data_IF_917549488524
#
_entry.id   IF_917549488524
#
_cell.length_a   1.000
_cell.length_b   1.000
_cell.length_c   1.000
_cell.angle_alpha   90.00
_cell.angle_beta   90.00
_cell.angle_gamma   90.00
#
_symmetry.space_group_name_H-M   'P 1'
#
loop_
_entity.id
_entity.type
_entity.pdbx_description
1 polymer ?
#
# COMPACT_ATOMS: atom_id res chain seq x y z
N UNK A 1 -8.90 3.85 10.94
CA UNK A 1 -7.70 4.38 11.15
C UNK A 1 -7.30 4.18 12.49
N UNK A 2 -6.07 3.32 12.92
CA UNK A 2 -5.59 3.58 14.23
C UNK A 2 -5.07 5.28 14.48
N UNK A 3 -5.64 5.75 14.98
CA UNK A 3 -5.36 7.22 15.45
C UNK A 3 -3.70 7.00 16.23
N UNK A 4 -3.79 6.31 17.06
CA UNK A 4 -2.65 6.27 17.99
C UNK A 4 -1.26 6.23 17.17
N UNK A 5 -1.33 5.08 15.83
CA UNK A 5 -0.28 4.34 15.35
C UNK A 5 0.70 5.54 14.12
N UNK A 6 -0.43 6.25 13.25
CA UNK A 6 -0.92 7.16 12.67
C UNK A 6 0.04 8.68 13.62
N UNK A 7 -0.74 8.72 14.79
CA UNK A 7 -0.24 9.98 15.39
C UNK A 7 1.59 9.59 15.74
N UNK A 8 1.69 8.59 16.09
CA UNK A 8 3.20 8.35 16.55
C UNK A 8 4.18 8.25 15.12
N UNK A 9 3.60 8.20 13.81
CA UNK A 9 4.52 8.06 12.96
C UNK A 9 4.44 10.18 12.45
N UNK A 10 3.60 11.03 12.90
CA UNK A 10 3.60 12.29 12.81
C UNK A 10 4.67 12.61 14.05
N UNK A 11 4.44 11.87 15.04
CA UNK A 11 5.93 12.60 16.10
C UNK A 11 7.23 12.53 16.24
N UNK A 12 7.48 10.99 14.68
CA UNK A 12 8.30 11.02 14.39
C UNK A 12 9.07 11.94 13.13
N UNK A 13 8.17 11.88 12.62
CA UNK A 13 8.10 13.38 11.41
C UNK A 13 8.66 14.76 12.04
N UNK A 14 8.05 15.22 13.31
CA UNK A 14 8.25 16.29 13.91
C UNK A 14 9.63 16.25 14.57
N UNK A 15 9.95 15.29 14.98
CA UNK A 15 11.11 15.30 16.29
C UNK A 15 12.22 14.95 15.09
N UNK A 16 12.22 14.65 13.83
CA UNK A 16 13.12 14.71 13.35
C UNK A 16 13.28 15.82 12.30
N UNK A 17 12.79 16.79 12.46
CA UNK A 17 12.30 17.80 11.52
C UNK A 17 12.20 17.49 10.00
N UNK A 18 11.41 16.62 9.94
CA UNK A 18 11.11 16.37 7.97
C UNK A 18 10.03 17.06 7.52
N UNK A 19 10.71 18.11 6.75
CA UNK A 19 10.23 19.16 5.86
C UNK A 19 9.20 18.36 4.72
N UNK A 20 10.03 17.82 4.37
CA UNK A 20 9.62 16.77 2.71
C UNK A 20 9.93 15.59 2.17
N UNK A 21 9.45 14.96 1.97
CA UNK A 21 9.60 13.28 1.38
C UNK A 21 11.24 12.97 0.82
N UNK A 22 11.70 13.62 0.12
CA UNK A 22 13.27 13.62 -0.38
C UNK A 22 14.13 13.75 1.00
N UNK A 23 13.74 14.28 2.39
CA UNK A 23 14.82 14.18 3.23
C UNK A 23 13.88 12.96 4.22
N UNK A 24 13.52 12.22 3.85
CA UNK A 24 12.89 10.45 4.92
C UNK A 24 14.18 9.88 4.18
N UNK A 25 14.53 9.48 5.35
CA UNK A 25 15.99 8.54 5.76
C UNK A 25 15.42 7.97 6.93
N UNK A 26 14.57 6.33 6.56
CA UNK A 26 14.65 5.45 7.27
C UNK A 26 15.77 4.84 8.15
N UNK A 27 16.68 4.86 7.61
CA UNK A 27 18.08 4.37 8.03
C UNK A 27 18.43 4.86 9.15
N UNK A 28 18.70 6.44 8.53
CA UNK A 28 19.24 7.70 9.55
C UNK A 28 18.13 7.35 10.93
N UNK A 29 16.86 7.40 10.98
CA UNK A 29 15.73 7.34 11.81
C UNK A 29 16.04 6.00 12.63
N UNK A 30 16.27 5.20 11.77
CA UNK A 30 16.40 3.83 13.19
C UNK A 30 17.66 3.76 13.82
N UNK A 31 18.78 4.07 12.66
CA UNK A 31 20.75 3.93 13.60
C UNK A 31 20.01 5.56 14.77
N UNK A 32 19.20 6.59 14.95
CA UNK A 32 19.08 7.65 15.91
C UNK A 32 18.36 6.98 16.99
N UNK A 33 17.63 5.91 16.67
CA UNK A 33 16.74 5.24 17.82
C UNK A 33 17.71 4.03 18.22
N UNK A 34 19.20 4.08 17.74
CA UNK A 34 19.26 2.84 18.23
C UNK A 34 19.55 1.53 17.90
N UNK A 35 18.16 1.45 17.08
CA UNK A 35 18.54 0.86 16.03
C UNK A 35 19.22 0.21 14.89
N UNK A 36 20.22 -1.30 14.81
CA UNK A 36 20.82 -1.62 13.42
C UNK A 36 19.47 -1.94 12.74
N UNK A 37 19.91 -1.44 10.83
CA UNK A 37 19.58 -2.73 9.89
C UNK A 37 20.42 -3.22 8.49
N UNK A 38 19.92 -4.47 8.82
CA UNK A 38 20.47 -5.21 8.10
C UNK A 38 19.94 -5.69 6.96
N UNK A 39 20.30 -6.52 5.83
CA UNK A 39 19.88 -7.25 4.89
C UNK A 39 20.17 -8.23 4.79
N UNK A 40 19.28 -9.11 5.44
CA UNK A 40 19.22 -11.23 5.68
C UNK A 40 18.50 -11.78 4.83
N UNK A 41 18.84 -13.22 5.17
CA UNK A 41 17.79 -14.06 4.61
C UNK A 41 17.02 -14.11 6.03
N UNK A 42 15.70 -14.42 5.57
CA UNK A 42 14.80 -14.37 6.60
C UNK A 42 13.14 -15.85 6.30
N UNK A 43 13.39 -16.64 6.51
CA UNK A 43 12.78 -17.27 6.24
C UNK A 43 11.14 -17.21 6.53
N UNK A 44 10.48 -17.44 5.40
CA UNK A 44 8.85 -17.02 5.17
C UNK A 44 8.67 -15.66 5.86
N UNK A 45 9.92 -14.44 5.50
CA UNK A 45 9.73 -13.25 6.31
C UNK A 45 9.87 -12.60 5.37
N UNK A 46 9.39 -10.72 5.46
CA UNK A 46 9.63 -9.77 4.85
C UNK A 46 10.42 -9.04 5.38
N UNK A 47 9.76 -8.87 6.67
CA UNK A 47 10.63 -8.29 7.75
C UNK A 47 11.42 -8.58 9.07
N UNK A 48 11.94 -8.12 10.14
CA UNK A 48 12.12 -8.96 11.64
C UNK A 48 12.40 -7.49 12.17
N UNK A 49 12.01 -7.58 13.59
CA UNK A 49 12.15 -6.73 14.51
C UNK A 49 12.70 -7.53 15.87
N UNK A 50 13.64 -7.36 15.97
CA UNK A 50 14.35 -7.40 18.25
C UNK A 50 14.69 -6.18 18.58
N UNK A 51 14.23 -5.36 19.94
CA UNK A 51 14.58 -4.48 20.66
C UNK A 51 13.91 -4.80 22.21
N UNK A 52 15.17 -3.95 23.08
CA UNK A 52 15.09 -4.26 24.74
C UNK A 52 15.45 -3.42 25.02
N UNK A 53 15.50 -2.86 25.77
CA UNK A 53 15.66 -1.37 26.92
C UNK A 53 16.30 -0.62 26.21
N UNK A 54 15.78 0.07 24.72
CA UNK A 54 16.16 1.27 23.75
C UNK A 54 17.26 0.60 22.84
N UNK A 55 17.21 -0.27 22.64
CA UNK A 55 18.40 -0.77 21.81
C UNK A 55 17.79 -1.83 20.79
N UNK A 56 17.82 -2.32 19.83
CA UNK A 56 18.08 -2.90 18.58
C UNK A 56 17.85 -3.29 17.47
N UNK A 57 17.48 -4.22 16.80
CA UNK A 57 18.04 -4.69 15.26
C UNK A 57 16.96 -4.82 14.22
N UNK A 58 16.95 -4.55 13.69
CA UNK A 58 15.95 -4.90 12.00
C UNK A 58 16.65 -5.63 10.67
N UNK A 59 15.96 -6.98 10.66
CA UNK A 59 16.50 -7.29 9.70
C UNK A 59 15.02 -7.05 8.53
N UNK A 60 15.56 -6.74 6.84
CA UNK A 60 15.28 -6.76 6.32
C UNK A 60 15.38 -7.92 4.95
N UNK A 61 14.39 -8.74 4.81
CA UNK A 61 14.86 -10.18 3.41
C UNK A 61 15.74 -9.43 2.42
N UNK A 62 16.46 -10.40 1.99
CA UNK A 62 17.75 -9.82 0.89
C UNK A 62 16.81 -10.60 0.07
N UNK A 63 15.75 -11.07 -0.05
CA UNK A 63 15.00 -11.65 -1.28
C UNK A 63 14.04 -10.68 -1.84
N UNK A 64 13.99 -9.17 -1.14
CA UNK A 64 13.09 -8.30 -1.69
C UNK A 64 13.63 -7.24 -2.32
N UNK A 65 14.18 -6.74 -3.66
CA UNK A 65 14.84 -6.74 -5.01
C UNK A 65 14.52 -5.02 -4.95
N UNK A 66 12.74 -4.96 -4.31
CA UNK A 66 12.17 -3.61 -4.88
C UNK A 66 12.36 -2.92 -4.21
N UNK A 67 13.16 -1.31 -4.20
CA UNK A 67 13.84 -0.53 -3.13
C UNK A 67 12.21 -0.01 -2.21
N UNK A 68 11.31 -0.26 -3.04
CA UNK A 68 10.42 0.65 -2.40
C UNK A 68 9.50 -0.22 -1.27
N UNK A 69 9.63 -1.51 -1.67
CA UNK A 69 9.39 -2.50 -0.84
C UNK A 69 9.96 -2.64 0.37
N UNK A 70 11.29 -2.59 0.17
CA UNK A 70 12.09 -2.18 1.65
C UNK A 70 12.02 -1.47 2.35
N UNK A 71 11.75 -0.19 1.74
CA UNK A 71 11.23 1.13 1.96
C UNK A 71 10.09 0.77 3.15
N UNK A 72 9.00 0.35 2.56
CA UNK A 72 7.95 0.01 3.04
C UNK A 72 8.03 -1.20 4.55
N UNK A 73 8.82 -2.12 4.38
CA UNK A 73 9.11 -3.18 5.47
C UNK A 73 9.38 -2.25 7.09
N UNK A 74 10.71 -1.77 5.82
CA UNK A 74 11.60 -1.06 7.17
C UNK A 74 10.75 0.23 7.78
N UNK A 75 9.95 0.76 7.37
CA UNK A 75 8.83 1.87 8.13
C UNK A 75 7.99 0.36 8.95
N UNK A 76 7.06 -0.62 8.51
CA UNK A 76 6.49 -1.47 8.88
C UNK A 76 6.79 -1.98 10.55
N UNK A 77 8.89 -2.55 10.42
CA UNK A 77 9.11 -2.84 11.44
C UNK A 77 9.65 -1.32 12.60
N UNK A 78 9.62 -0.36 11.90
CA UNK A 78 9.86 0.77 12.88
C UNK A 78 8.56 0.87 13.86
N UNK A 79 7.33 0.55 13.09
CA UNK A 79 5.87 1.01 13.27
C UNK A 79 5.74 0.05 14.32
N UNK A 80 6.28 -0.93 14.41
CA UNK A 80 6.49 -2.20 15.50
C UNK A 80 7.17 -1.08 16.55
N UNK A 81 8.23 -1.14 16.58
CA UNK A 81 8.99 -0.55 17.72
C UNK A 81 8.26 0.73 17.87
N UNK A 82 7.89 1.82 17.58
CA UNK A 82 7.68 3.05 18.30
C UNK A 82 5.76 2.76 18.80
N UNK A 83 5.66 1.85 17.98
CA UNK A 83 4.35 1.45 18.33
C UNK A 83 4.46 1.07 20.08
N UNK A 84 5.28 -0.17 20.22
CA UNK A 84 5.39 -1.17 21.72
C UNK A 84 6.21 -1.20 22.21
N UNK A 85 7.36 0.19 22.36
CA UNK A 85 8.80 0.45 22.55
C UNK A 85 8.67 0.11 23.85
N UNK A 86 8.03 0.01 25.08
CA UNK A 86 8.11 -0.56 26.30
C UNK A 86 7.81 -1.93 26.64
N UNK A 87 7.49 -2.66 25.66
CA UNK A 87 7.43 -4.25 25.56
C UNK A 87 8.50 -4.69 24.81
N UNK A 88 9.58 -5.32 25.34
CA UNK A 88 10.64 -5.83 24.77
C UNK A 88 9.60 -7.31 23.88
N UNK A 89 10.23 -7.27 22.75
CA UNK A 89 10.09 -8.41 21.72
C UNK A 89 10.88 -8.81 20.81
N UNK A 90 10.24 -9.62 19.99
CA UNK A 90 10.98 -10.21 18.43
C UNK A 90 9.66 -10.63 17.81
N UNK A 91 9.77 -9.96 16.69
CA UNK A 91 8.56 -9.82 15.45
C UNK A 91 9.24 -10.58 14.23
N UNK A 92 8.97 -11.40 13.84
CA UNK A 92 9.04 -11.91 12.51
C UNK A 92 7.95 -11.84 11.45
N UNK A 93 7.43 -10.37 10.66
CA UNK A 93 6.40 -9.93 9.67
C UNK A 93 6.62 -10.93 8.11
N UNK A 94 5.29 -11.62 8.14
CA UNK A 94 5.81 -12.03 6.38
C UNK A 94 5.10 -11.05 5.96
N UNK A 95 4.91 -11.83 4.68
CA UNK A 95 4.22 -10.73 2.90
C UNK A 95 2.60 -10.21 3.20
N UNK A 96 2.25 -11.16 4.07
CA UNK A 96 0.59 -11.22 4.69
C UNK A 96 0.21 -10.10 5.43
N UNK A 97 1.46 -10.02 6.80
CA UNK A 97 1.48 -9.03 7.90
C UNK A 97 1.76 -7.52 7.66
N UNK A 98 2.20 -7.69 6.25
CA UNK A 98 2.33 -5.93 5.49
C UNK A 98 0.76 -5.55 5.02
N UNK A 99 0.22 -6.69 4.84
CA UNK A 99 -1.32 -5.68 4.49
C UNK A 99 -2.46 -6.73 5.47
N UNK A 100 -1.90 -6.80 6.57
CA UNK A 100 -3.38 -7.42 7.88
C UNK A 100 -3.86 -6.17 8.33
N UNK A 101 -5.06 -6.13 8.81
CA UNK A 101 -5.96 -5.24 8.81
C UNK A 101 -6.73 -4.81 9.98
N UNK A 102 -6.10 -5.71 10.95
CA UNK A 102 -6.20 -5.90 12.29
C UNK A 102 -5.29 -6.63 13.07
N UNK A 103 -5.35 -5.60 14.54
CA UNK A 103 -4.16 -5.53 15.25
C UNK A 103 -3.01 -5.23 15.13
N UNK A 104 -2.08 -5.77 15.99
CA UNK A 104 -0.19 -5.52 15.50
C UNK A 104 0.12 -4.82 14.33
N UNK A 105 -0.15 -5.70 13.35
CA UNK A 105 0.79 -5.69 11.94
C UNK A 105 -0.29 -4.05 11.14
N UNK A 106 -1.83 -4.59 11.75
CA UNK A 106 -2.30 -3.32 11.20
C UNK A 106 -1.65 -2.00 11.54
N UNK A 107 -1.63 -1.69 12.87
CA UNK A 107 -1.26 -0.37 13.31
C UNK A 107 0.63 -0.46 13.12
N UNK A 108 1.14 -1.12 12.60
CA UNK A 108 2.46 -0.82 12.07
C UNK A 108 2.24 -0.48 10.41
N UNK A 109 1.51 -1.05 10.10
CA UNK A 109 1.12 -0.89 8.42
C UNK A 109 0.54 0.80 8.50
N UNK A 110 -0.29 1.40 9.19
CA UNK A 110 -0.59 2.23 9.51
C UNK A 110 0.11 3.49 9.34
N UNK A 111 1.15 3.16 10.41
CA UNK A 111 2.31 3.89 10.83
C UNK A 111 3.40 4.12 9.60
N UNK A 112 3.33 3.00 8.97
CA UNK A 112 4.60 3.08 8.29
C UNK A 112 3.86 3.84 7.05
N UNK A 113 2.52 3.44 6.46
CA UNK A 113 2.02 4.14 4.97
C UNK A 113 1.50 5.87 5.82
N UNK A 114 1.71 6.53 6.80
CA UNK A 114 1.75 7.78 7.52
C UNK A 114 3.44 8.31 7.26
N UNK A 115 3.94 7.30 7.83
CA UNK A 115 5.75 7.78 7.95
C UNK A 115 6.60 8.34 6.38
N UNK A 116 5.95 6.97 5.89
CA UNK A 116 6.41 6.97 4.15
C UNK A 116 5.91 8.05 3.43
N UNK A 117 4.20 7.74 3.74
CA UNK A 117 3.32 8.93 2.29
C UNK A 117 2.41 9.59 3.34
N UNK A 118 3.30 10.48 4.20
CA UNK A 118 2.47 11.77 5.12
C UNK A 118 1.57 12.28 4.44
N UNK A 119 0.31 12.13 4.84
CA UNK A 119 -1.20 12.51 4.27
C UNK A 119 -1.03 13.89 4.11
N UNK A 120 -0.46 15.02 4.74
CA UNK A 120 -0.35 16.36 3.99
C UNK A 120 0.49 16.96 2.66
N UNK A 121 1.54 15.84 2.92
CA UNK A 121 2.26 15.77 1.80
C UNK A 121 1.56 14.93 0.88
N UNK A 122 1.26 13.85 0.78
CA UNK A 122 0.73 12.70 0.13
C UNK A 122 -0.54 13.92 -0.78
N UNK A 123 -1.56 14.62 0.20
CA UNK A 123 -2.85 15.36 -0.71
C UNK A 123 -2.18 16.55 -1.70
N UNK A 124 -1.41 17.11 -0.94
CA UNK A 124 -0.59 18.59 -1.58
C UNK A 124 -0.13 17.93 -3.22
N UNK A 125 0.45 16.65 -2.91
CA UNK A 125 1.26 16.42 -4.32
C UNK A 125 -0.11 15.61 -5.31
N UNK A 126 -1.21 15.41 -4.41
CA UNK A 126 -2.24 15.11 -5.93
C UNK A 126 -3.08 16.07 -5.70
N UNK A 127 -3.12 16.54 -5.83
CA UNK A 127 -4.14 17.58 -5.58
C UNK A 127 -4.11 18.63 -7.01
N UNK A 128 -5.48 18.66 -7.42
CA UNK A 128 -5.50 19.11 -8.97
C UNK A 128 -5.37 18.24 -10.25
N UNK A 129 -4.58 16.74 -9.46
CA UNK A 129 -3.85 16.02 -10.99
C UNK A 129 -4.76 15.07 -11.07
N UNK A 130 -5.29 14.57 -12.27
CA UNK A 130 -5.93 13.76 -12.94
C UNK A 130 -5.60 12.31 -12.53
N UNK A 131 -6.84 11.35 -11.89
CA UNK A 131 -6.10 10.09 -11.46
C UNK A 131 -5.86 9.52 -13.05
N UNK A 132 -4.88 8.78 -12.73
CA UNK A 132 -4.11 8.15 -13.86
C UNK A 132 -3.14 6.82 -13.36
N UNK A 133 -2.68 5.74 -14.19
CA UNK A 133 -1.63 4.94 -13.83
C UNK A 133 0.07 5.77 -13.88
N UNK A 134 -0.04 7.20 -14.91
CA UNK A 134 0.97 7.88 -14.78
C UNK A 134 1.13 9.02 -13.67
N UNK A 135 0.16 8.98 -12.73
CA UNK A 135 0.17 9.97 -11.44
C UNK A 135 0.16 9.00 -10.70
N UNK A 136 -0.31 7.92 -10.05
CA UNK A 136 0.42 6.72 -9.17
C UNK A 136 1.88 6.77 -9.37
N UNK A 137 2.15 6.18 -10.81
CA UNK A 137 3.74 6.26 -10.96
C UNK A 137 4.68 7.12 -10.16
N UNK A 138 4.13 8.67 -11.02
CA UNK A 138 4.89 9.23 -10.56
C UNK A 138 4.32 10.07 -8.81
N UNK A 139 3.33 9.36 -7.96
CA UNK A 139 3.47 9.58 -6.81
C UNK A 139 4.57 8.50 -6.05
N UNK A 140 4.70 7.17 -6.60
CA UNK A 140 5.80 6.04 -6.10
C UNK A 140 7.03 7.03 -6.26
N UNK A 141 7.54 7.32 -7.57
CA UNK A 141 8.62 7.76 -7.33
C UNK A 141 9.11 9.51 -6.39
N UNK A 142 7.78 10.11 -6.32
CA UNK A 142 8.08 11.23 -5.08
C UNK A 142 8.17 10.52 -3.79
N UNK A 143 7.52 9.73 -3.30
CA UNK A 143 7.76 8.96 -1.77
C UNK A 143 8.39 7.76 -1.75
N UNK A 144 9.33 7.46 -3.14
CA UNK A 144 10.46 6.46 -2.91
C UNK A 144 9.74 5.18 -2.44
N UNK A 145 8.49 4.88 -2.95
CA UNK A 145 8.08 3.64 -2.59
C UNK A 145 7.11 2.84 -3.63
N UNK A 146 6.49 1.56 -3.44
CA UNK A 146 6.35 0.62 -4.65
C UNK A 146 4.86 0.92 -5.24
N UNK A 147 5.00 1.14 -6.73
CA UNK A 147 3.37 1.68 -7.31
C UNK A 147 2.50 1.16 -6.62
N UNK A 148 2.59 -0.34 -5.87
CA UNK A 148 1.38 -0.72 -5.10
C UNK A 148 1.10 0.01 -3.78
N UNK A 149 2.07 0.47 -3.22
CA UNK A 149 1.94 0.99 -1.77
C UNK A 149 0.98 2.27 -2.28
N UNK A 150 1.99 3.28 -3.26
CA UNK A 150 1.34 4.41 -3.62
C UNK A 150 -0.24 4.49 -4.59
N UNK A 151 -0.47 3.62 -4.80
CA UNK A 151 -1.88 2.76 -5.32
C UNK A 151 -2.89 3.05 -4.18
N UNK A 152 -2.46 2.27 -3.49
CA UNK A 152 -2.97 1.46 -1.84
C UNK A 152 -3.63 2.93 -1.11
N UNK A 153 -2.19 3.88 -0.71
CA UNK A 153 -2.36 5.16 -0.87
C UNK A 153 -3.43 5.75 -1.23
N UNK A 154 -3.27 6.17 -2.23
CA UNK A 154 -4.33 6.93 -3.19
C UNK A 154 -5.62 6.05 -2.87
N UNK A 155 -5.84 4.99 -2.76
CA UNK A 155 -7.15 4.55 -2.12
C UNK A 155 -7.69 5.07 -1.06
N UNK A 156 -6.94 5.05 0.18
CA UNK A 156 -7.32 5.45 1.21
C UNK A 156 -7.35 7.05 1.53
N UNK A 157 -6.62 7.93 0.80
CA UNK A 157 -6.42 9.28 1.39
C UNK A 157 -6.73 10.01 0.44
N UNK A 158 -6.65 9.27 -1.02
CA UNK A 158 -6.79 10.32 -1.95
C UNK A 158 -7.84 11.08 -2.71
N UNK A 159 -7.49 12.60 -3.30
CA UNK A 159 -8.74 13.28 -3.34
C UNK A 159 -9.84 12.65 -4.51
N UNK A 160 -9.91 11.61 -5.29
CA UNK A 160 -10.58 11.37 -5.90
C UNK A 160 -11.02 9.62 -5.45
N UNK A 161 -12.68 9.90 -5.14
CA UNK A 161 -13.00 9.03 -4.87
C UNK A 161 -13.13 7.58 -5.84
N UNK A 162 -11.84 6.25 -4.93
CA UNK A 162 -11.86 5.15 -6.12
C UNK A 162 -11.10 4.15 -5.42
N UNK A 163 -11.32 3.35 -5.78
CA UNK A 163 -11.41 1.82 -5.54
C UNK A 163 -9.66 1.43 -6.04
N UNK A 164 -8.92 0.69 -5.31
CA UNK A 164 -7.70 0.16 -6.18
C UNK A 164 -7.88 -1.61 -5.60
N UNK A 165 -7.28 -2.65 -6.47
CA UNK A 165 -7.55 -3.97 -6.44
C UNK A 165 -6.25 -4.08 -6.68
N UNK A 166 -5.39 -5.06 -6.08
CA UNK A 166 -3.99 -6.13 -7.12
C UNK A 166 -4.43 -7.45 -6.93
N UNK A 167 -4.32 -7.68 -8.22
CA UNK A 167 -4.67 -9.48 -8.39
C UNK A 167 -3.36 -9.77 -8.78
N UNK A 168 -3.08 -11.45 -8.54
CA UNK A 168 -1.88 -12.32 -8.58
C UNK A 168 -2.74 -13.38 -8.81
N UNK A 169 -2.30 -14.13 -9.92
CA UNK A 169 -2.58 -15.10 -10.66
C UNK A 169 -4.18 -15.25 -11.12
N UNK A 170 -4.43 -14.20 -11.58
CA UNK A 170 -5.84 -14.55 -11.68
C UNK A 170 -6.85 -13.97 -10.60
N UNK A 171 -6.74 -14.22 -8.83
CA UNK A 171 -7.19 -13.79 -7.85
C UNK A 171 -6.91 -12.32 -7.64
N UNK A 172 -8.21 -11.43 -6.83
CA UNK A 172 -7.90 -10.96 -5.77
C UNK A 172 -7.03 -11.27 -4.66
N UNK A 173 -5.67 -10.40 -4.90
CA UNK A 173 -4.77 -10.61 -3.44
C UNK A 173 -5.43 -9.16 -2.57
N UNK A 174 -5.56 -7.85 -2.70
CA UNK A 174 -5.95 -7.22 -2.59
C UNK A 174 -6.49 -6.08 -2.67
N UNK A 175 -7.50 -5.14 -1.89
CA UNK A 175 -7.95 -4.37 -2.44
C UNK A 175 -8.17 -3.00 -1.54
N UNK A 176 -8.31 -1.58 -1.53
CA UNK A 176 -9.00 -0.67 -1.26
C UNK A 176 -9.91 0.40 -1.70
N UNK A 177 -10.76 0.18 -1.20
CA UNK A 177 -11.99 1.70 -1.52
C UNK A 177 -11.73 2.92 -0.27
N UNK A 178 -11.48 3.67 -1.62
CA UNK A 178 -11.47 5.04 -0.73
C UNK A 178 -13.06 5.08 0.04
N UNK A 179 -12.60 5.26 1.34
CA UNK A 179 -14.27 5.85 2.47
C UNK A 179 -15.25 6.51 1.82
N UNK A 180 -15.17 7.38 0.57
CA UNK A 180 -16.09 8.09 -0.32
C UNK A 180 -16.61 7.38 -1.23
N UNK A 181 -16.01 5.94 -1.96
CA UNK A 181 -16.49 5.68 -3.08
C UNK A 181 -17.54 4.72 -2.91
N UNK A 182 -18.50 4.84 -3.83
CA UNK A 182 -19.77 4.56 -3.26
C UNK A 182 -20.10 2.91 -2.93
N UNK A 183 -19.04 2.09 -3.48
CA UNK A 183 -18.81 1.17 -3.67
C UNK A 183 -17.36 0.18 -2.37
N UNK A 184 -17.98 -0.68 -1.69
CA UNK A 184 -17.09 -0.89 -0.53
C UNK A 184 -16.59 -2.16 0.06
N UNK A 185 -17.07 -3.25 -0.73
CA UNK A 185 -17.18 -4.60 -1.10
C UNK A 185 -16.19 -5.29 -2.05
N UNK A 186 -15.22 -5.79 -2.39
CA UNK A 186 -14.80 -6.62 -3.09
C UNK A 186 -14.05 -7.88 -2.32
N UNK A 187 -14.67 -9.19 -2.66
CA UNK A 187 -14.16 -10.77 -1.86
C UNK A 187 -12.89 -10.42 -2.11
N UNK A 188 -12.07 -11.08 -0.87
CA UNK A 188 -10.61 -11.39 -1.36
C UNK A 188 -10.38 -12.72 -1.65
N UNK A 189 -9.56 -13.21 -2.70
CA UNK A 189 -9.24 -14.34 -3.06
C UNK A 189 -10.51 -14.54 -4.35
N UNK A 190 -11.41 -13.67 -4.43
CA UNK A 190 -12.05 -13.73 -5.66
C UNK A 190 -11.74 -13.93 -7.01
N UNK A 191 -12.21 -14.51 -8.03
CA UNK A 191 -11.40 -14.94 -9.48
C UNK A 191 -12.03 -13.72 -10.05
N UNK A 192 -11.05 -12.87 -10.94
CA UNK A 192 -11.51 -12.05 -12.27
C UNK A 192 -12.23 -12.71 -13.13
N UNK A 193 -13.33 -11.23 -12.76
CA UNK A 193 -14.57 -11.96 -13.75
C UNK A 193 -14.06 -10.82 -15.00
N UNK A 194 -15.02 -11.64 -16.08
CA UNK A 194 -14.17 -11.50 -17.73
C UNK A 194 -14.94 -10.47 -18.05
N UNK A 195 -15.45 -9.91 -17.78
CA UNK A 195 -16.24 -8.38 -18.16
C UNK A 195 -14.93 -7.31 -17.65
N UNK A 196 -13.66 -7.41 -16.81
CA UNK A 196 -12.84 -6.32 -16.72
C UNK A 196 -11.91 -6.99 -17.75
N UNK A 197 -10.86 -5.82 -17.86
CA UNK A 197 -9.74 -6.14 -18.85
C UNK A 197 -8.55 -6.81 -17.94
N UNK A 198 -8.64 -6.67 -16.62
CA UNK A 198 -7.86 -7.50 -15.79
C UNK A 198 -7.97 -9.01 -16.02
N UNK A 199 -9.26 -9.64 -16.81
CA UNK A 199 -9.13 -10.80 -17.12
C UNK A 199 -8.25 -11.04 -18.30
N UNK A 200 -8.25 -10.43 -19.37
CA UNK A 200 -7.95 -10.16 -20.72
C UNK A 200 -6.08 -10.47 -20.52
N UNK A 201 -5.71 -9.32 -19.60
CA UNK A 201 -4.36 -9.72 -19.00
C UNK A 201 -3.84 -11.02 -18.75
N UNK A 202 -4.55 -11.58 -17.43
CA UNK A 202 -4.44 -12.90 -17.06
C UNK A 202 -4.25 -14.03 -18.19
N UNK A 203 -5.50 -13.47 -19.82
CA UNK A 203 -5.25 -14.60 -21.09
C UNK A 203 -4.44 -14.56 -22.07
N UNK A 204 -3.76 -13.38 -21.68
CA UNK A 204 -2.41 -12.92 -22.76
C UNK A 204 -3.32 -12.57 -24.01
N UNK A 205 -4.37 -11.81 -23.59
CA UNK A 205 -5.12 -11.04 -24.89
C UNK A 205 -4.42 -9.18 -24.18
N UNK A 206 -4.93 -8.53 -25.51
CA UNK A 206 -4.50 -7.26 -25.54
C UNK A 206 -5.00 -6.34 -24.55
N UNK A 207 -4.84 -5.33 -23.94
CA UNK A 207 -5.56 -4.58 -22.78
C UNK A 207 -5.65 -3.43 -23.10
N UNK A 208 -6.88 -2.11 -22.75
CA UNK A 208 -6.52 -1.49 -23.46
C UNK A 208 -5.40 -0.22 -22.42
N UNK A 209 -4.41 0.71 -23.09
CA UNK A 209 -3.46 1.67 -22.68
C UNK A 209 -4.28 3.00 -21.52
N UNK A 210 -5.86 3.43 -21.91
CA UNK A 210 -6.56 4.10 -21.45
C UNK A 210 -7.34 3.80 -20.38
N UNK A 211 -7.92 4.96 -20.00
CA UNK A 211 -9.16 4.50 -18.92
C UNK A 211 -10.16 3.60 -20.02
N UNK A 212 -10.96 2.76 -19.76
CA UNK A 212 -12.12 2.23 -19.90
C UNK A 212 -13.19 2.48 -19.63
N UNK A 213 -14.61 2.04 -19.70
CA UNK A 213 -15.72 2.00 -19.07
C UNK A 213 -15.89 0.57 -19.70
N UNK A 214 -16.30 -0.25 -18.30
CA UNK A 214 -16.88 -1.58 -18.01
C UNK A 214 -18.36 -1.60 -16.99
N UNK A 215 -18.48 -2.75 -17.14
CA UNK A 215 -20.10 -3.34 -16.35
C UNK A 215 -19.43 -3.16 -14.63
N UNK A 216 -20.61 -2.76 -14.11
CA UNK A 216 -19.54 -2.73 -12.58
C UNK A 216 -19.88 -3.62 -12.09
N UNK A 217 -20.43 -4.87 -12.56
CA UNK A 217 -20.87 -6.37 -12.10
C UNK A 217 -19.10 -7.05 -11.88
N UNK A 218 -18.39 -6.30 -12.60
CA UNK A 218 -17.01 -6.84 -13.58
C UNK A 218 -16.38 -7.00 -11.85
N UNK A 219 -16.45 -5.68 -10.76
CA UNK A 219 -16.14 -6.32 -10.16
C UNK A 219 -16.74 -6.26 -8.36
N UNK A 220 -18.30 -5.37 -8.21
CA UNK A 220 -18.88 -5.14 -7.92
C UNK A 220 -19.91 -5.66 -7.14
N UNK A 221 -20.57 -6.65 -7.78
CA UNK A 221 -21.75 -8.25 -8.37
C UNK A 221 -21.91 -8.19 -6.85
N UNK A 222 -21.21 -8.25 -5.48
CA UNK A 222 -21.66 -8.68 -4.60
C UNK A 222 -21.62 -7.59 -3.48
N UNK A 223 -21.65 -6.18 -3.96
CA UNK A 223 -21.20 -5.14 -2.98
C UNK A 223 -23.40 -4.81 -3.09
N UNK A 224 -23.20 -4.19 -1.45
CA UNK A 224 -24.28 -3.74 -1.22
C UNK A 224 -25.38 -2.81 -2.17
N UNK A 225 -24.19 -2.20 -2.14
CA UNK A 225 -25.13 -0.86 -3.39
C UNK A 225 -25.04 -1.27 -4.71
N UNK A 226 -24.54 -2.26 -5.37
CA UNK A 226 -24.73 -3.24 -6.88
C UNK A 226 -26.15 -2.87 -7.11
N UNK A 227 -25.80 -1.93 -8.54
CA UNK A 227 -27.45 -2.01 -9.18
C UNK A 227 -27.12 -2.72 -10.61
N UNK A 228 -27.59 -2.90 -11.14
CA UNK A 228 -27.62 -3.54 -12.57
C UNK A 228 -27.35 -2.25 -13.52
N UNK A 229 -26.90 -2.74 -14.42
CA UNK A 229 -26.90 -2.04 -15.81
C UNK A 229 -26.05 -0.49 -15.02
N UNK A 230 -25.02 -0.78 -14.55
CA UNK A 230 -24.01 0.53 -14.12
C UNK A 230 -23.07 0.04 -14.54
N UNK A 231 -22.57 1.02 -14.80
CA UNK A 231 -21.00 1.77 -15.22
C UNK A 231 -19.77 2.01 -14.04
N UNK A 232 -18.32 1.67 -14.14
CA UNK A 232 -17.47 2.02 -13.69
C UNK A 232 -16.20 2.27 -15.02
N UNK A 233 -15.47 3.02 -14.55
CA UNK A 233 -14.16 3.41 -15.35
C UNK A 233 -12.94 2.21 -14.55
N UNK A 234 -12.15 1.69 -15.53
CA UNK A 234 -11.22 0.83 -15.01
C UNK A 234 -9.99 1.49 -15.98
N UNK A 235 -9.02 1.16 -15.42
CA UNK A 235 -7.72 1.27 -15.64
C UNK A 235 -6.97 0.13 -15.26
N UNK A 236 -5.86 -0.24 -15.49
CA UNK A 236 -5.32 -1.39 -15.46
C UNK A 236 -3.62 -1.60 -15.87
N UNK A 237 -2.80 -1.40 -14.72
CA UNK A 237 -1.42 -1.64 -14.96
C UNK A 237 -0.88 -3.33 -14.57
N UNK A 238 -0.73 -3.61 -15.64
CA UNK A 238 0.01 -4.89 -16.02
C UNK A 238 1.80 -4.70 -15.10
N UNK A 239 1.74 -6.34 -14.75
CA UNK A 239 3.01 -6.22 -13.66
C UNK A 239 3.35 -7.65 -13.95
N UNK A 240 3.97 -7.70 -15.32
CA UNK A 240 4.29 -9.35 -15.91
C UNK A 240 5.50 -10.17 -14.71
N UNK A 241 6.00 -9.16 -14.42
CA UNK A 241 7.10 -10.17 -13.62
C UNK A 241 6.99 -10.67 -12.62
N UNK A 242 5.46 -10.33 -12.27
CA UNK A 242 4.77 -11.22 -10.81
C UNK A 242 3.65 -11.32 -10.90
N UNK A 243 3.27 -12.17 -12.11
CA UNK A 243 2.24 -12.24 -12.98
C UNK A 243 0.76 -11.70 -12.16
N UNK A 244 1.05 -10.56 -11.95
CA UNK A 244 -0.21 -9.40 -11.43
C UNK A 244 -0.88 -8.40 -12.00
N UNK A 245 -1.90 -7.27 -11.54
CA UNK A 245 -2.35 -6.64 -12.24
C UNK A 245 -2.64 -5.51 -11.33
N UNK A 246 -2.49 -4.49 -11.32
CA UNK A 246 -2.96 -3.44 -10.43
C UNK A 246 -3.93 -2.80 -11.41
N UNK A 247 -5.37 -3.03 -10.75
CA UNK A 247 -6.83 -1.64 -11.11
C UNK A 247 -7.42 -1.39 -10.56
N UNK A 248 -7.35 -0.14 -11.34
CA UNK A 248 -7.30 1.61 -10.84
C UNK A 248 -9.72 1.24 -11.42
N UNK A 249 -10.50 1.91 -10.43
CA UNK A 249 -11.75 1.97 -10.55
C UNK A 249 -11.85 2.99 -9.88
N UNK A 250 -13.21 4.27 -10.92
CA UNK A 250 -13.29 5.31 -9.98
C UNK A 250 -15.15 5.32 -11.00
N UNK A 251 -15.85 6.71 -10.31
CA UNK A 251 -17.09 6.88 -11.29
C UNK A 251 -16.58 7.64 -12.46
N UNK A 252 -17.09 7.43 -13.72
CA UNK A 252 -17.16 8.48 -15.25
C UNK A 252 -17.86 9.73 -15.14
N UNK A 253 -17.14 10.66 -14.93
CA UNK A 253 -17.36 12.19 -15.44
C UNK A 253 -18.64 12.52 -16.27
#
# INVERSE_FOLDING_TARGET
MNIIAKANARKVIEEYCIEKPSELNLIKIAHAEYLSVDYIEIKNGAGKISFKDGYGAIGISNKITDKGQQNFVLAHELGHYFNERKNPQTIICTEKDLTSRSGREYDANVFAGELVMHEPWFLEFTKGKRLSSSLLSETADYFNTSLSSAAMRYAEIGPVPTAIILTTDGVVKYSKCNKDFPYQYIEHGMKVNNNSYTSDFYKGEAIPTSAEEIPLEAWFWNDNNYKKDQFIIEQNIPMPNYNSCLTLLWEGS
#
